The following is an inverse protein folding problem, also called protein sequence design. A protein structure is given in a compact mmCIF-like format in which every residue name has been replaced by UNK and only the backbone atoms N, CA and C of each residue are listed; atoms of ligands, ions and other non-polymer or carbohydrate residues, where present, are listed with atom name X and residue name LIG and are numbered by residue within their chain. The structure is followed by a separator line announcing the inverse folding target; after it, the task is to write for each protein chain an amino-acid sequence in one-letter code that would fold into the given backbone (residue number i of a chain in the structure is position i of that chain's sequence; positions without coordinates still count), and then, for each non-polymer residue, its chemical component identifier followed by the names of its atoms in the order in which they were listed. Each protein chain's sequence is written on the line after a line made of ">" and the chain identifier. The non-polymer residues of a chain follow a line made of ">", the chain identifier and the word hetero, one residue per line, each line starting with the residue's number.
data_IF_489434083918
#
_entry.id   IF_489434083918
#
_cell.length_a   1.000
_cell.length_b   1.000
_cell.length_c   1.000
_cell.angle_alpha   90.00
_cell.angle_beta   90.00
_cell.angle_gamma   90.00
#
_symmetry.space_group_name_H-M   'P 1'
#
loop_
_entity.id
_entity.type
_entity.pdbx_description
1 polymer ?
#
# COMPACT_ATOMS: atom_id res chain seq x y z
N UNK A 1 22.70 -2.99 -10.72
CA UNK A 1 21.32 -3.90 -11.70
C UNK A 1 21.00 -3.83 -9.76
N UNK A 2 20.11 -3.35 -9.50
CA UNK A 2 19.43 -3.84 -8.03
C UNK A 2 18.83 -5.38 -7.96
N UNK A 3 19.42 -6.30 -7.57
CA UNK A 3 18.57 -7.64 -7.67
C UNK A 3 17.76 -7.76 -6.34
N UNK A 4 16.74 -6.45 -6.59
CA UNK A 4 16.18 -6.45 -5.44
C UNK A 4 14.74 -7.44 -5.91
N UNK A 5 13.96 -8.46 -5.51
CA UNK A 5 12.68 -8.77 -5.95
C UNK A 5 11.40 -8.21 -6.05
N UNK A 6 10.82 -7.91 -6.58
CA UNK A 6 9.83 -7.38 -6.63
C UNK A 6 8.37 -8.21 -5.79
N UNK A 7 7.58 -7.31 -5.28
CA UNK A 7 6.63 -7.48 -4.37
C UNK A 7 5.34 -7.71 -5.39
N UNK A 8 4.77 -7.88 -6.19
CA UNK A 8 3.48 -7.67 -7.05
C UNK A 8 4.22 -8.22 -8.52
N UNK A 9 5.36 -7.68 -8.96
CA UNK A 9 5.23 -7.80 -10.25
C UNK A 9 6.70 -6.92 -10.65
N UNK A 10 7.14 -7.31 -11.85
CA UNK A 10 8.49 -6.31 -12.59
C UNK A 10 7.94 -5.53 -12.97
N UNK A 11 6.94 -5.73 -13.38
CA UNK A 11 6.46 -4.78 -14.74
C UNK A 11 6.16 -3.22 -13.64
N UNK A 12 5.90 -3.17 -12.56
CA UNK A 12 5.54 -2.16 -11.81
C UNK A 12 7.05 -1.84 -11.62
N UNK A 13 7.68 -2.20 -11.85
CA UNK A 13 9.16 -1.67 -11.20
C UNK A 13 10.13 -0.26 -12.29
N UNK A 14 10.40 0.69 -12.21
CA UNK A 14 11.38 1.68 -12.41
C UNK A 14 12.34 1.01 -12.20
N UNK A 15 13.45 2.03 -13.45
CA UNK A 15 14.68 1.83 -12.93
C UNK A 15 15.47 3.25 -12.15
N UNK A 16 14.52 4.21 -12.47
CA UNK A 16 14.35 4.85 -11.98
C UNK A 16 13.86 6.01 -10.66
N UNK A 17 13.48 6.73 -9.86
CA UNK A 17 12.61 7.18 -9.22
C UNK A 17 11.25 7.60 -10.04
N UNK A 18 9.90 7.27 -9.85
CA UNK A 18 8.59 8.10 -10.22
C UNK A 18 8.00 8.52 -9.71
N UNK A 19 7.57 9.72 -9.95
CA UNK A 19 6.28 10.26 -9.66
C UNK A 19 5.31 10.37 -9.81
N UNK A 20 4.61 9.50 -8.99
CA UNK A 20 3.27 9.61 -9.29
C UNK A 20 1.96 10.70 -8.18
N UNK A 21 0.98 11.18 -8.87
CA UNK A 21 -0.04 11.41 -8.43
C UNK A 21 -1.46 10.89 -7.90
N UNK A 22 -1.62 11.02 -6.10
CA UNK A 22 -3.30 10.69 -6.20
C UNK A 22 -4.05 11.74 -5.85
N UNK A 23 -5.19 11.21 -6.96
CA UNK A 23 -6.07 12.32 -6.87
C UNK A 23 -7.72 10.92 -5.76
N UNK A 24 -8.15 11.73 -5.23
CA UNK A 24 -9.22 11.15 -4.51
C UNK A 24 -10.37 10.99 -5.21
N UNK A 25 -11.08 10.22 -5.20
CA UNK A 25 -12.66 9.83 -5.77
C UNK A 25 -13.81 10.02 -4.90
N UNK A 26 -14.64 10.85 -5.25
CA UNK A 26 -15.84 10.84 -3.94
C UNK A 26 -16.36 9.70 -3.97
N UNK A 27 -16.65 9.69 -2.53
CA UNK A 27 -17.06 8.69 -1.35
C UNK A 27 -18.52 9.14 -2.01
N UNK A 28 -18.94 7.31 -2.50
CA UNK A 28 -20.77 7.02 -2.83
C UNK A 28 -20.85 5.67 -2.59
N UNK A 29 -21.98 5.24 -2.04
CA UNK A 29 -22.62 4.31 -1.77
C UNK A 29 -21.77 2.80 -2.01
N UNK A 30 -21.44 3.08 -3.31
CA UNK A 30 -20.87 1.48 -4.11
C UNK A 30 -19.45 2.01 -4.29
N UNK A 31 -18.74 3.18 -3.90
CA UNK A 31 -17.35 3.24 -4.72
C UNK A 31 -16.91 4.19 -3.98
N UNK A 32 -15.65 4.84 -4.41
CA UNK A 32 -14.62 5.88 -3.50
C UNK A 32 -13.47 5.35 -4.12
N UNK A 33 -12.44 5.72 -3.16
CA UNK A 33 -10.92 5.19 -3.63
C UNK A 33 -10.13 6.49 -4.19
N UNK A 34 -9.16 5.85 -5.02
CA UNK A 34 -7.84 6.70 -5.24
C UNK A 34 -8.14 6.19 -6.56
N UNK A 35 -7.54 7.16 -7.57
CA UNK A 35 -7.10 7.27 -8.76
C UNK A 35 -5.35 7.61 -8.62
N UNK A 36 -4.93 6.57 -8.86
CA UNK A 36 -3.32 6.80 -8.88
C UNK A 36 -2.67 7.58 -10.85
N UNK A 37 -2.20 8.65 -10.55
CA UNK A 37 -1.75 8.85 -12.19
C UNK A 37 0.30 9.01 -12.43
N UNK A 38 0.55 9.36 -13.53
CA UNK A 38 1.54 9.91 -13.59
C UNK A 38 1.73 11.13 -13.84
N UNK A 39 2.77 11.57 -14.09
CA UNK A 39 3.17 13.18 -14.16
C UNK A 39 2.23 13.85 -15.45
N UNK A 40 2.04 12.97 -16.62
CA UNK A 40 1.14 13.38 -17.93
C UNK A 40 -0.41 12.64 -17.71
N UNK A 41 -0.60 12.54 -16.51
CA UNK A 41 -2.17 12.16 -16.25
C UNK A 41 -3.09 10.80 -17.13
N UNK A 42 -1.98 9.56 -16.95
CA UNK A 42 -2.06 8.30 -17.89
C UNK A 42 -2.59 7.81 -16.36
N UNK A 43 -3.48 7.13 -16.05
CA UNK A 43 -4.20 6.23 -15.17
C UNK A 43 -2.87 5.02 -14.74
N UNK A 44 -2.35 4.96 -13.72
CA UNK A 44 -1.43 3.56 -13.26
C UNK A 44 -1.98 3.55 -12.42
N UNK A 45 -2.60 3.34 -11.20
CA UNK A 45 -3.63 1.90 -10.56
C UNK A 45 -5.07 3.16 -10.14
N UNK A 46 -5.75 2.27 -9.91
CA UNK A 46 -6.87 2.41 -9.61
C UNK A 46 -7.27 1.89 -7.83
N UNK A 47 -8.24 2.44 -7.16
CA UNK A 47 -7.55 1.66 -5.82
C UNK A 47 -9.19 1.85 -5.06
N UNK A 48 -10.02 0.95 -5.46
CA UNK A 48 -11.17 0.89 -4.79
C UNK A 48 -11.95 0.26 -3.40
N UNK A 49 -12.42 0.81 -2.64
CA UNK A 49 -13.17 -0.20 -1.29
C UNK A 49 -12.63 1.32 -0.29
N UNK A 50 -12.64 2.49 -0.88
CA UNK A 50 -13.04 3.86 0.14
C UNK A 50 -14.85 4.17 0.19
N UNK A 51 -15.88 3.52 -0.12
CA UNK A 51 -16.42 3.94 -0.05
C UNK A 51 -17.62 3.82 1.24
N UNK A 52 -18.92 4.35 1.31
CA UNK A 52 -19.85 4.02 2.68
C UNK A 52 -19.94 2.61 2.87
N UNK A 53 -20.61 1.74 1.97
CA UNK A 53 -20.58 0.00 1.89
C UNK A 53 -19.36 -0.25 1.72
N UNK A 54 -18.37 -0.04 1.15
CA UNK A 54 -17.32 -0.49 1.13
C UNK A 54 -16.94 -1.41 2.17
N UNK A 55 -16.95 -3.38 1.82
CA UNK A 55 -16.44 -3.96 2.92
C UNK A 55 -15.56 -3.33 4.21
N UNK A 56 -15.77 -2.87 5.26
CA UNK A 56 -14.75 -1.85 6.12
C UNK A 56 -13.45 -2.91 6.43
N UNK A 57 -12.44 -2.16 5.44
CA UNK A 57 -10.91 -2.91 5.75
C UNK A 57 -10.76 -3.73 4.27
N UNK A 58 -11.37 -3.74 3.62
CA UNK A 58 -10.96 -4.51 1.87
C UNK A 58 -10.72 -3.37 0.79
N UNK A 59 -9.43 -3.43 0.67
CA UNK A 59 -9.06 -2.11 -0.95
C UNK A 59 -8.78 -3.55 -2.20
N UNK A 60 -8.88 -2.86 -3.29
CA UNK A 60 -8.75 -3.76 -3.98
C UNK A 60 -7.76 -2.55 -5.14
N UNK A 61 -6.75 -2.68 -5.73
CA UNK A 61 -6.22 -2.15 -6.58
C UNK A 61 -6.16 -2.70 -7.72
N UNK A 62 -6.23 -2.16 -8.81
CA UNK A 62 -6.30 -2.47 -10.31
C UNK A 62 -5.08 -1.88 -10.56
N UNK A 63 -4.69 -2.26 -12.03
CA UNK A 63 -4.12 -1.50 -13.34
C UNK A 63 -4.59 -0.17 -13.78
N UNK A 64 -3.62 0.29 -14.69
CA UNK A 64 -4.75 1.40 -15.73
C UNK A 64 -5.40 1.10 -16.29
N UNK A 65 -5.48 -1.02 -17.26
CA UNK A 65 -6.67 -1.15 -17.93
C UNK A 65 -7.92 -1.38 -17.14
N UNK A 66 -7.51 -1.46 -15.89
CA UNK A 66 -8.70 -2.07 -14.60
C UNK A 66 -8.94 -3.66 -13.89
N UNK A 67 -7.30 -4.03 -14.73
CA UNK A 67 -7.31 -5.57 -14.16
C UNK A 67 -6.91 -5.58 -12.85
N UNK A 68 -7.64 -6.01 -11.64
CA UNK A 68 -7.56 -6.58 -10.68
C UNK A 68 -6.11 -7.41 -10.55
N UNK A 69 -4.60 -6.64 -9.79
CA UNK A 69 -3.76 -6.79 -9.83
C UNK A 69 -3.80 -7.36 -7.72
N UNK A 70 -3.83 -6.47 -6.90
CA UNK A 70 -3.73 -6.41 -5.25
C UNK A 70 -5.13 -6.35 -5.03
N UNK A 71 -5.56 -7.60 -3.93
CA UNK A 71 -6.38 -7.65 -2.92
C UNK A 71 -5.74 -7.46 -1.35
N UNK A 72 -6.46 -6.18 -0.83
CA UNK A 72 -5.96 -5.69 0.84
C UNK A 72 -6.99 -6.10 1.51
N UNK A 73 -6.65 -7.07 2.72
CA UNK A 73 -7.58 -7.03 3.79
C UNK A 73 -7.40 -6.93 4.99
N UNK A 74 -8.03 -6.17 5.55
CA UNK A 74 -8.06 -6.45 7.52
C UNK A 74 -8.53 -7.11 7.92
N UNK A 75 -7.17 -7.80 8.68
CA UNK A 75 -7.97 -9.62 9.74
C UNK A 75 -8.97 -8.71 10.72
N UNK A 76 -10.55 -9.77 10.57
CA UNK A 76 -11.68 -9.57 11.22
C UNK A 76 -11.63 -10.45 12.46
N UNK A 77 -12.64 -10.38 13.34
CA UNK A 77 -13.05 -11.33 14.38
C UNK A 77 -12.03 -11.16 15.48
N UNK A 78 -12.55 -12.19 16.63
CA UNK A 78 -12.35 -11.81 18.09
C UNK A 78 -10.83 -11.68 18.35
N UNK A 79 -10.00 -12.20 17.42
CA UNK A 79 -8.45 -12.03 17.82
C UNK A 79 -8.16 -10.63 17.17
N UNK A 80 -8.60 -9.91 16.47
CA UNK A 80 -8.59 -8.78 15.66
C UNK A 80 -9.18 -7.58 16.81
N UNK A 81 -10.20 -7.79 17.35
CA UNK A 81 -10.78 -7.14 18.64
C UNK A 81 -9.66 -6.69 19.77
N UNK A 82 -9.15 -8.28 20.29
CA UNK A 82 -8.41 -8.08 21.17
C UNK A 82 -7.25 -7.67 20.99
N UNK A 83 -6.45 -7.54 19.72
CA UNK A 83 -5.48 -6.85 19.44
C UNK A 83 -5.11 -5.87 19.86
N UNK A 84 -3.78 -4.88 20.39
CA UNK A 84 -3.17 -3.71 20.30
C UNK A 84 -2.63 -3.48 18.55
N UNK A 85 -2.90 -4.07 17.84
CA UNK A 85 -2.42 -3.90 16.44
C UNK A 85 -3.26 -4.27 15.51
N UNK A 86 -3.46 -3.13 14.29
CA UNK A 86 -4.25 -3.84 13.26
C UNK A 86 -3.41 -4.92 12.41
N UNK A 87 -4.14 -6.13 12.04
CA UNK A 87 -3.16 -6.90 10.70
C UNK A 87 -3.90 -6.09 9.44
N UNK A 88 -3.03 -6.49 8.63
CA UNK A 88 -3.83 -6.27 7.05
C UNK A 88 -2.51 -7.41 6.40
N UNK A 89 -3.25 -7.89 5.39
CA UNK A 89 -2.96 -8.74 4.16
C UNK A 89 -3.34 -8.49 3.31
N UNK A 90 -2.08 -8.61 2.45
CA UNK A 90 -2.24 -8.24 0.69
C UNK A 90 -1.47 -9.93 -0.32
N UNK A 91 -3.10 -9.70 -1.21
CA UNK A 91 -3.09 -11.29 -1.65
C UNK A 91 -3.08 -10.54 -3.41
N UNK A 92 -2.25 -10.97 -4.21
CA UNK A 92 -2.25 -11.23 -5.70
C UNK A 92 -3.59 -11.72 -5.93
N UNK A 93 -3.88 -11.11 -6.69
CA UNK A 93 -5.60 -11.51 -7.86
C UNK A 93 -4.67 -12.32 -9.04
N UNK A 94 -4.43 -13.59 -9.37
CA UNK A 94 -4.19 -13.97 -10.38
C UNK A 94 -6.04 -14.28 -10.74
N UNK A 95 -5.54 -14.60 -12.43
CA UNK A 95 -6.66 -15.12 -13.40
C UNK A 95 -8.00 -16.32 -12.81
N UNK A 96 -7.37 -16.63 -12.00
CA UNK A 96 -7.83 -18.28 -11.58
C UNK A 96 -8.36 -17.89 -10.09
N UNK A 97 -8.46 -16.82 -9.29
CA UNK A 97 -8.50 -16.53 -8.43
C UNK A 97 -8.08 -16.82 -6.91
N UNK A 98 -6.71 -17.57 -7.10
CA UNK A 98 -6.29 -17.65 -5.98
C UNK A 98 -5.53 -16.98 -5.64
N UNK A 99 -5.76 -16.21 -4.12
CA UNK A 99 -5.23 -15.08 -3.53
C UNK A 99 -3.75 -15.46 -2.63
N UNK A 100 -2.48 -15.26 -3.58
CA UNK A 100 -1.21 -15.81 -2.97
C UNK A 100 -1.26 -14.68 -2.16
N UNK A 101 -0.67 -14.61 -1.18
CA UNK A 101 -0.43 -13.57 0.24
C UNK A 101 0.96 -13.34 -0.25
N UNK A 102 1.49 -11.84 -0.37
CA UNK A 102 2.45 -11.56 -0.37
C UNK A 102 2.67 -10.74 0.25
N UNK A 103 2.17 -9.80 1.21
CA UNK A 103 2.68 -9.00 2.59
C UNK A 103 1.65 -9.56 3.57
N UNK A 104 2.65 -9.08 4.64
CA UNK A 104 1.65 -8.50 5.66
C UNK A 104 1.74 -6.97 6.07
N UNK A 105 1.09 -6.21 6.75
CA UNK A 105 0.94 -5.07 7.76
C UNK A 105 0.91 -5.15 8.84
N UNK A 106 1.42 -4.50 9.79
CA UNK A 106 0.60 -4.23 11.36
C UNK A 106 0.99 -2.82 11.53
N UNK A 107 -0.21 -2.04 11.90
CA UNK A 107 -0.33 -0.72 12.27
C UNK A 107 -0.83 -0.93 13.64
N UNK A 108 -0.82 0.00 14.55
CA UNK A 108 -0.73 0.03 15.88
C UNK A 108 -2.45 0.93 15.87
N UNK A 109 -3.25 0.32 16.74
CA UNK A 109 -4.67 1.02 16.77
C UNK A 109 -4.50 2.20 17.72
N UNK A 110 -5.08 3.42 16.88
CA UNK A 110 -4.80 5.01 17.13
C UNK A 110 -4.94 5.28 19.01
N UNK A 111 -5.54 4.60 19.85
CA UNK A 111 -5.80 4.87 21.15
C UNK A 111 -4.86 4.66 22.32
N UNK A 112 -4.03 3.35 21.75
CA UNK A 112 -3.15 2.68 22.43
C UNK A 112 -1.69 2.88 21.93
N UNK A 113 -1.52 2.76 20.99
CA UNK A 113 0.25 2.80 20.77
C UNK A 113 0.56 4.08 19.95
N UNK A 114 0.42 5.15 20.06
CA UNK A 114 0.76 6.19 18.75
C UNK A 114 2.44 6.44 19.02
N UNK A 115 3.18 5.45 19.36
CA UNK A 115 4.87 5.28 19.36
C UNK A 115 5.10 4.17 18.08
N UNK A 116 4.34 3.24 17.42
CA UNK A 116 4.73 1.93 17.53
C UNK A 116 4.78 2.07 15.88
N UNK A 117 5.84 1.96 15.36
CA UNK A 117 6.31 1.73 14.01
C UNK A 117 5.47 0.98 12.92
N UNK A 118 4.31 1.40 12.05
CA UNK A 118 4.06 0.82 10.99
C UNK A 118 4.88 -0.33 10.39
N UNK A 119 4.74 -2.31 10.36
CA UNK A 119 5.82 -2.65 9.61
C UNK A 119 5.30 -3.44 8.86
N UNK A 120 5.86 -3.56 7.57
CA UNK A 120 5.48 -4.67 6.25
C UNK A 120 6.44 -5.71 5.95
N UNK A 121 5.79 -7.11 6.20
CA UNK A 121 6.78 -8.24 6.27
C UNK A 121 6.20 -8.77 4.42
N UNK A 122 7.08 -9.35 3.54
CA UNK A 122 6.81 -9.51 2.45
C UNK A 122 6.91 -11.56 2.82
N UNK A 123 6.13 -12.08 2.14
CA UNK A 123 5.69 -13.46 1.56
C UNK A 123 6.27 -13.83 0.38
N UNK A 124 6.78 -14.76 0.00
CA UNK A 124 7.76 -15.79 1.58
C UNK A 124 8.66 -14.86 1.81
N UNK A 125 8.89 -14.90 3.28
CA UNK A 125 10.32 -14.39 3.89
C UNK A 125 11.59 -14.34 2.98
N UNK A 126 11.72 -12.99 2.38
CA UNK A 126 13.15 -12.95 1.78
C UNK A 126 14.62 -13.09 2.28
N UNK A 127 14.30 -11.75 2.97
CA UNK A 127 15.93 -11.61 3.38
C UNK A 127 16.03 -10.84 5.17
N UNK A 128 14.79 -10.28 5.39
CA UNK A 128 15.01 -8.78 6.61
C UNK A 128 14.63 -9.84 7.86
N UNK A 129 15.17 -9.89 9.05
CA UNK A 129 14.79 -11.06 9.92
C UNK A 129 13.36 -10.19 10.97
N UNK A 130 13.41 -8.83 11.06
CA UNK A 130 12.53 -8.25 12.15
C UNK A 130 11.04 -7.40 10.95
N UNK A 131 11.40 -7.37 9.67
CA UNK A 131 10.35 -6.27 9.05
C UNK A 131 11.24 -6.10 7.53
N UNK A 132 10.38 -5.92 6.38
CA UNK A 132 11.08 -5.70 5.23
C UNK A 132 10.89 -4.30 5.35
N UNK A 133 9.91 -3.75 5.56
CA UNK A 133 9.84 -2.56 5.25
C UNK A 133 8.98 -1.80 6.08
N UNK A 134 9.42 -0.61 6.65
CA UNK A 134 8.80 0.26 7.85
C UNK A 134 8.22 1.79 7.19
N UNK A 135 6.73 1.89 7.70
CA UNK A 135 6.52 3.42 6.91
C UNK A 135 6.27 4.10 8.38
N UNK A 136 6.92 5.79 8.35
CA UNK A 136 7.15 6.23 9.42
C UNK A 136 6.44 7.57 8.56
N UNK A 137 6.56 8.79 9.68
CA UNK A 137 5.70 10.32 9.12
C UNK A 137 4.32 10.46 9.59
N UNK A 138 4.03 10.99 9.02
CA UNK A 138 2.56 11.36 9.29
C UNK A 138 1.68 11.97 7.94
N UNK A 139 0.62 11.37 7.59
CA UNK A 139 -0.12 11.25 6.52
C UNK A 139 -0.65 12.72 6.32
N UNK A 140 -0.99 13.25 7.76
CA UNK A 140 -1.22 14.23 7.80
C UNK A 140 -0.93 15.98 7.11
N UNK A 141 0.82 15.56 8.03
CA UNK A 141 1.92 16.57 7.23
C UNK A 141 2.56 16.21 5.86
N UNK A 142 2.51 15.57 5.73
CA UNK A 142 2.64 14.60 4.50
C UNK A 142 4.30 14.70 4.29
N UNK A 143 4.77 14.38 5.22
CA UNK A 143 5.80 13.90 5.68
C UNK A 143 6.24 12.31 5.47
N UNK A 144 5.41 10.92 4.87
CA UNK A 144 5.45 9.26 4.93
C UNK A 144 6.19 9.00 4.29
N UNK A 145 7.26 8.59 4.51
CA UNK A 145 8.08 7.39 4.36
C UNK A 145 7.92 5.80 4.21
N UNK A 146 8.25 5.42 3.32
CA UNK A 146 8.42 3.99 3.62
C UNK A 146 10.86 3.90 3.43
N UNK A 147 10.66 3.07 4.21
CA UNK A 147 12.21 2.26 4.65
C UNK A 147 12.08 1.35 4.27
N UNK A 148 13.14 0.46 3.60
CA UNK A 148 14.03 -0.99 3.18
C UNK A 148 14.12 -0.91 4.78
N UNK A 149 14.96 -2.59 5.18
CA UNK A 149 15.08 -3.01 6.01
C UNK A 149 16.58 -2.39 6.07
N UNK A 150 17.22 -1.98 5.24
CA UNK A 150 18.38 -1.18 5.43
C UNK A 150 18.57 0.51 5.63
N UNK A 151 17.30 0.70 5.79
CA UNK A 151 16.91 2.23 5.98
C UNK A 151 16.92 3.07 4.69
N UNK A 152 17.18 2.01 3.71
CA UNK A 152 16.59 3.57 2.18
C UNK A 152 15.27 3.83 2.06
N UNK A 153 15.33 4.48 1.74
CA UNK A 153 14.08 5.10 1.43
C UNK A 153 13.44 4.49 0.04
N UNK A 154 12.52 4.06 0.01
CA UNK A 154 12.19 3.47 -1.27
C UNK A 154 10.44 4.09 -1.25
N UNK A 155 9.84 4.92 -0.78
CA UNK A 155 8.86 5.46 -0.73
C UNK A 155 8.72 6.74 -0.11
N UNK A 156 8.26 7.74 -0.85
CA UNK A 156 8.12 8.96 0.06
C UNK A 156 6.83 9.83 -0.17
N UNK A 157 6.10 10.85 0.42
CA UNK A 157 5.13 11.45 -0.04
C UNK A 157 6.00 12.49 0.48
N UNK A 158 5.46 13.57 -1.21
CA UNK A 158 5.83 14.53 -1.39
C UNK A 158 5.00 16.04 -1.44
N UNK A 159 5.64 17.03 -1.53
CA UNK A 159 5.02 18.48 -1.55
C UNK A 159 5.14 18.65 -2.92
N UNK A 160 4.65 19.29 -3.55
CA UNK A 160 4.56 20.94 -4.07
C UNK A 160 3.18 21.22 -4.42
N UNK A 161 2.84 22.43 -4.44
CA UNK A 161 1.77 23.07 -4.77
C UNK A 161 0.95 22.00 -5.66
N UNK A 162 -0.42 22.02 -4.69
CA UNK A 162 -1.69 21.00 -5.47
C UNK A 162 -1.63 19.82 -5.43
N UNK A 163 -0.44 18.68 -5.71
CA UNK A 163 -1.16 17.81 -5.61
C UNK A 163 -0.37 16.55 -4.57
N UNK A 164 -0.89 15.44 -4.20
CA UNK A 164 0.27 14.56 -3.39
C UNK A 164 0.47 13.94 -3.79
N UNK A 165 1.79 13.51 -4.36
CA UNK A 165 3.45 12.82 -4.75
C UNK A 165 3.69 11.58 -4.00
N UNK A 166 3.43 10.56 -4.44
CA UNK A 166 3.85 9.22 -3.87
C UNK A 166 5.00 8.83 -4.69
N UNK A 167 6.52 9.13 -4.28
CA UNK A 167 7.38 8.20 -4.57
C UNK A 167 6.92 6.61 -4.86
N UNK A 168 6.91 6.07 -5.62
CA UNK A 168 6.57 4.79 -5.53
C UNK A 168 7.82 3.91 -5.96
N UNK A 169 8.63 3.04 -5.45
CA UNK A 169 9.16 1.72 -6.15
C UNK A 169 9.72 0.82 -4.64
N UNK A 170 9.16 -0.55 -5.07
CA UNK A 170 9.20 -1.20 -4.33
C UNK A 170 8.14 -2.43 -3.85
N UNK A 171 6.84 -1.60 -3.50
CA UNK A 171 6.14 -2.40 -2.89
C UNK A 171 5.02 -2.83 -4.11
N UNK A 172 4.95 -2.33 -5.06
CA UNK A 172 3.96 -3.04 -6.90
C UNK A 172 4.86 -3.54 -7.66
#
# INVERSE_FOLDING_TARGET
>A
MDNSIPVVSKIFCSGTPTMLMIRRRPIVVNGGGFVVTDLSHNVVFVVDGCGILGSKGELMVKDGEGEPILSISKKGGIVQALSTRNKWNGYLMDYQGKDKLVFSLTDPKSCIAQSAPIRIHIEPKMHCKNWDFEIGGSFADRDCTIVDCTRKIVAQVCHPHHYSYLLLLQLL
#
